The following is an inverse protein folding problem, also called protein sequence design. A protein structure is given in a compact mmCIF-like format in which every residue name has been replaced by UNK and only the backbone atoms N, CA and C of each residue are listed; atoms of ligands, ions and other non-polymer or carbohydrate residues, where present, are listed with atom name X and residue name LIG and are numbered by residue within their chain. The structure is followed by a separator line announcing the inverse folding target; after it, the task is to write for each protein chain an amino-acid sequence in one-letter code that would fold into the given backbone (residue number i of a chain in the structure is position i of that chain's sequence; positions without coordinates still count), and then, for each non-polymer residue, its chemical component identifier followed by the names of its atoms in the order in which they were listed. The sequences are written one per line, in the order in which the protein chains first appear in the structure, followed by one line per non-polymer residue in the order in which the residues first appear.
data_IF_070548274027
#
_entry.id   IF_070548274027
#
_cell.length_a   1.000
_cell.length_b   1.000
_cell.length_c   1.000
_cell.angle_alpha   90.00
_cell.angle_beta   90.00
_cell.angle_gamma   90.00
#
_symmetry.space_group_name_H-M   'P 1'
#
loop_
_entity.id
_entity.type
_entity.pdbx_description
1 polymer ?
#
# COMPACT_ATOMS: atom_id res chain seq x y z
N UNK A 1 5.78 4.28 -13.78
CA UNK A 1 5.98 3.65 -12.77
C UNK A 1 6.02 4.51 -11.74
N UNK A 2 5.43 4.24 -10.36
CA UNK A 2 5.50 4.78 -9.30
C UNK A 2 6.57 4.03 -8.41
N UNK A 3 6.78 2.72 -8.57
CA UNK A 3 7.82 1.65 -7.96
C UNK A 3 8.02 0.92 -8.82
N UNK A 4 8.93 0.05 -8.90
CA UNK A 4 9.89 -0.77 -9.96
C UNK A 4 10.69 -1.75 -8.94
N UNK A 5 10.72 -3.23 -8.83
CA UNK A 5 11.62 -4.10 -8.89
C UNK A 5 13.07 -4.09 -9.47
N UNK A 6 14.02 -4.24 -9.08
CA UNK A 6 15.17 -4.68 -9.37
C UNK A 6 15.28 -4.65 -11.33
N UNK A 7 15.79 -4.35 -11.98
CA UNK A 7 15.42 -4.98 -13.39
C UNK A 7 17.01 -5.10 -13.95
N UNK A 8 17.37 -6.34 -14.53
CA UNK A 8 18.21 -6.98 -14.96
C UNK A 8 18.39 -6.65 -16.31
N UNK A 9 19.42 -5.85 -17.10
CA UNK A 9 19.88 -5.97 -18.26
C UNK A 9 19.84 -7.16 -19.00
N UNK A 10 19.38 -7.62 -19.86
CA UNK A 10 19.01 -8.93 -20.83
C UNK A 10 17.96 -10.11 -20.21
N UNK A 11 17.51 -9.04 -19.27
CA UNK A 11 16.18 -10.21 -18.67
C UNK A 11 15.05 -9.69 -19.67
N UNK A 12 14.56 -10.42 -20.33
CA UNK A 12 13.40 -10.43 -21.70
C UNK A 12 11.92 -10.72 -20.38
N UNK A 13 11.40 -9.08 -20.38
CA UNK A 13 9.87 -9.28 -19.50
C UNK A 13 9.27 -9.89 -20.76
N UNK A 14 9.04 -9.90 -21.62
CA UNK A 14 8.08 -10.05 -22.79
C UNK A 14 8.89 -10.59 -24.54
N UNK A 15 8.52 -11.43 -25.18
CA UNK A 15 9.13 -12.05 -26.53
C UNK A 15 8.80 -10.66 -27.09
N UNK A 16 7.64 -9.96 -27.38
CA UNK A 16 6.84 -9.19 -27.86
C UNK A 16 7.46 -7.62 -27.85
N UNK A 17 7.38 -7.49 -26.52
CA UNK A 17 7.50 -5.71 -26.09
C UNK A 17 8.61 -5.66 -25.05
N UNK A 18 10.02 -5.32 -25.58
CA UNK A 18 11.20 -5.18 -24.85
C UNK A 18 10.82 -4.20 -23.38
N UNK A 19 10.24 -3.41 -23.82
CA UNK A 19 9.92 -2.13 -22.42
C UNK A 19 9.28 -2.94 -21.33
N UNK A 20 8.15 -4.04 -21.54
CA UNK A 20 7.02 -4.65 -20.95
C UNK A 20 8.34 -4.69 -19.23
N UNK A 21 7.87 -4.03 -18.61
CA UNK A 21 8.50 -4.66 -17.02
C UNK A 21 7.23 -5.06 -16.31
N UNK A 22 7.00 -6.20 -15.38
CA UNK A 22 6.76 -6.97 -15.21
C UNK A 22 7.11 -7.29 -13.28
N UNK A 23 6.65 -6.92 -12.51
CA UNK A 23 6.71 -7.58 -10.75
C UNK A 23 7.01 -9.14 -10.49
N UNK A 24 8.31 -9.70 -11.45
CA UNK A 24 8.10 -10.92 -11.65
C UNK A 24 9.14 -11.99 -10.62
N UNK A 25 9.80 -11.13 -9.46
CA UNK A 25 10.23 -11.16 -8.33
C UNK A 25 9.11 -11.46 -7.31
N UNK A 26 8.43 -9.97 -7.25
CA UNK A 26 6.72 -10.05 -6.28
C UNK A 26 5.75 -10.72 -6.33
N UNK A 27 6.14 -11.22 -7.66
CA UNK A 27 5.12 -12.46 -8.40
C UNK A 27 5.42 -13.73 -7.71
N UNK A 28 6.79 -14.04 -7.47
CA UNK A 28 7.38 -15.18 -6.83
C UNK A 28 7.07 -15.63 -5.67
N UNK A 29 7.54 -14.24 -4.69
CA UNK A 29 7.11 -14.08 -3.56
C UNK A 29 5.97 -14.35 -2.94
N UNK A 30 4.85 -13.71 -3.80
CA UNK A 30 3.22 -13.71 -3.73
C UNK A 30 3.42 -15.93 -3.48
N UNK A 31 3.40 -16.08 -4.82
CA UNK A 31 3.22 -17.75 -5.11
C UNK A 31 3.84 -18.91 -4.50
N UNK A 32 5.18 -18.03 -3.42
CA UNK A 32 5.78 -19.07 -2.82
C UNK A 32 4.75 -19.12 -1.32
N UNK A 33 4.52 -17.71 -0.95
CA UNK A 33 3.45 -17.43 0.41
C UNK A 33 2.21 -18.18 0.08
N UNK A 34 1.65 -18.48 -0.96
CA UNK A 34 0.64 -19.25 -1.18
C UNK A 34 0.74 -20.73 -0.98
N UNK A 35 1.83 -21.13 -1.40
CA UNK A 35 2.05 -22.31 -1.01
C UNK A 35 2.72 -22.93 0.48
N UNK A 36 3.23 -22.04 1.16
CA UNK A 36 3.43 -21.94 2.63
C UNK A 36 2.28 -21.83 3.53
N UNK A 37 1.48 -21.39 2.81
CA UNK A 37 -0.24 -21.29 3.82
C UNK A 37 -0.82 -22.51 3.35
N UNK A 38 -0.73 -23.58 2.01
CA UNK A 38 -0.80 -25.03 1.94
C UNK A 38 -0.37 -25.81 2.93
N UNK A 39 1.29 -25.52 2.80
CA UNK A 39 1.96 -26.67 4.09
C UNK A 39 1.96 -26.48 5.34
N UNK A 40 1.19 -25.23 5.70
CA UNK A 40 0.90 -25.07 7.31
C UNK A 40 -0.40 -25.58 7.23
N UNK A 41 -1.20 -25.42 6.70
CA UNK A 41 -2.49 -26.52 6.81
C UNK A 41 -2.07 -27.94 7.23
N UNK A 42 -1.18 -28.40 5.98
CA UNK A 42 -0.95 -29.63 5.87
C UNK A 42 -0.32 -29.55 7.43
N UNK A 43 0.84 -29.06 8.07
CA UNK A 43 1.23 -29.37 8.98
C UNK A 43 0.66 -29.64 10.23
N UNK A 44 -0.69 -28.42 10.38
CA UNK A 44 -1.44 -28.78 11.67
C UNK A 44 -2.28 -29.80 11.77
N UNK A 45 -2.62 -30.54 10.90
CA UNK A 45 -3.16 -32.19 10.46
C UNK A 45 -1.87 -33.45 11.28
N UNK A 46 -0.50 -33.12 11.01
CA UNK A 46 0.65 -33.89 11.50
C UNK A 46 0.17 -33.30 13.10
N UNK A 47 -0.28 -32.53 14.00
CA UNK A 47 -0.53 -32.12 15.17
C UNK A 47 -1.36 -33.45 15.64
N UNK A 48 -2.26 -34.25 15.13
CA UNK A 48 -3.40 -35.14 15.55
C UNK A 48 -2.70 -36.05 15.85
N UNK A 49 -2.01 -37.20 16.34
CA UNK A 49 -1.32 -37.98 16.39
C UNK A 49 -2.14 -39.00 17.44
N UNK A 50 -2.24 -40.49 17.24
CA UNK A 50 -2.97 -41.81 17.97
C UNK A 50 -2.29 -41.90 19.30
N UNK A 51 -0.70 -42.08 19.11
CA UNK A 51 -0.19 -42.03 20.12
C UNK A 51 1.19 -41.56 20.19
N UNK A 52 2.00 -41.42 21.01
CA UNK A 52 3.33 -41.31 20.97
C UNK A 52 4.11 -41.68 19.53
N UNK A 53 5.01 -41.13 18.65
CA UNK A 53 6.06 -41.53 17.63
C UNK A 53 4.80 -42.03 16.93
N UNK A 54 3.69 -41.63 16.77
CA UNK A 54 2.79 -41.88 15.70
C UNK A 54 3.70 -41.33 14.09
N UNK A 55 3.97 -42.45 13.23
CA UNK A 55 4.74 -42.64 12.24
C UNK A 55 4.20 -42.01 10.73
N UNK A 56 2.97 -41.86 10.97
CA UNK A 56 2.19 -41.76 9.64
C UNK A 56 2.34 -39.96 9.79
N UNK A 57 2.30 -39.53 11.16
CA UNK A 57 2.26 -37.71 11.25
C UNK A 57 4.11 -37.79 11.16
N UNK A 58 4.92 -38.20 11.36
CA UNK A 58 6.31 -38.09 11.26
C UNK A 58 6.77 -38.03 9.69
N UNK A 59 6.03 -39.24 8.94
CA UNK A 59 6.63 -39.43 7.38
C UNK A 59 6.33 -38.29 7.07
N UNK A 60 4.94 -37.28 7.36
CA UNK A 60 4.49 -36.59 6.74
C UNK A 60 5.53 -35.05 6.79
N UNK A 61 5.73 -34.88 8.10
CA UNK A 61 6.99 -33.88 8.77
C UNK A 61 8.32 -33.93 7.77
N UNK A 62 8.47 -35.34 7.45
CA UNK A 62 9.74 -35.45 6.63
C UNK A 62 9.61 -35.13 5.06
N UNK A 63 8.59 -34.71 4.19
CA UNK A 63 8.20 -34.09 3.37
C UNK A 63 7.72 -32.52 3.50
N UNK A 64 7.09 -32.50 4.24
CA UNK A 64 6.10 -30.79 4.81
C UNK A 64 7.62 -30.07 5.30
N UNK A 65 7.95 -29.99 6.50
CA UNK A 65 9.70 -29.54 6.39
C UNK A 65 10.64 -28.78 5.92
N UNK A 66 10.75 -29.66 5.04
CA UNK A 66 12.19 -29.32 4.16
C UNK A 66 11.52 -28.41 3.52
N UNK A 67 10.39 -29.04 2.82
CA UNK A 67 9.89 -27.63 1.21
C UNK A 67 9.23 -26.38 2.21
N UNK A 68 8.94 -26.77 2.99
CA UNK A 68 8.47 -25.14 3.94
C UNK A 68 9.66 -24.80 4.05
N UNK A 69 10.76 -25.15 4.65
CA UNK A 69 11.78 -24.40 4.82
C UNK A 69 13.00 -23.62 3.54
N UNK A 70 13.07 -24.40 2.58
CA UNK A 70 13.18 -24.64 1.54
C UNK A 70 12.49 -22.78 0.23
N UNK A 71 11.30 -22.90 0.68
CA UNK A 71 10.21 -22.14 0.39
C UNK A 71 10.38 -20.75 0.83
N UNK A 72 10.74 -20.66 2.44
CA UNK A 72 10.78 -19.53 3.34
C UNK A 72 12.24 -19.14 2.64
N UNK A 73 12.92 -19.81 3.05
CA UNK A 73 14.22 -19.35 2.66
C UNK A 73 14.15 -18.80 1.25
N UNK A 74 13.36 -18.89 0.10
CA UNK A 74 13.57 -18.62 -1.48
C UNK A 74 12.77 -17.05 -1.73
N UNK A 75 11.43 -16.85 -0.28
CA UNK A 75 10.71 -16.10 -0.21
C UNK A 75 11.51 -15.10 0.44
N UNK A 76 12.06 -15.76 1.39
CA UNK A 76 13.32 -14.08 1.87
C UNK A 76 14.60 -13.58 1.23
N UNK A 77 14.95 -14.50 0.28
CA UNK A 77 15.59 -14.07 -0.73
C UNK A 77 15.51 -13.06 -1.72
N UNK A 78 13.94 -13.64 -2.17
CA UNK A 78 13.82 -12.95 -3.23
C UNK A 78 12.96 -11.88 -2.58
N UNK A 79 12.34 -11.25 -0.97
CA UNK A 79 12.23 -10.14 -0.68
C UNK A 79 13.23 -9.36 -0.82
N UNK A 80 14.44 -9.87 0.23
CA UNK A 80 15.83 -9.17 0.26
C UNK A 80 16.06 -8.66 -1.08
N UNK A 81 16.00 -9.13 -2.51
CA UNK A 81 16.32 -8.66 -3.74
C UNK A 81 15.80 -7.77 -4.04
N UNK A 82 14.37 -7.69 -3.83
CA UNK A 82 12.99 -6.17 -4.47
C UNK A 82 13.33 -5.56 -3.48
N UNK A 83 13.63 -5.49 -1.97
CA UNK A 83 13.73 -4.53 -0.97
C UNK A 83 15.32 -3.50 -1.25
N UNK A 84 16.58 -4.34 -1.65
CA UNK A 84 17.50 -3.58 -2.01
C UNK A 84 17.64 -3.25 -2.99
N UNK A 85 17.11 -3.82 -4.12
CA UNK A 85 17.04 -2.79 -5.57
C UNK A 85 15.70 -2.13 -5.69
N UNK A 86 15.06 -1.79 -4.75
CA UNK A 86 13.61 -0.92 -4.86
C UNK A 86 14.04 0.02 -5.56
N UNK A 87 13.31 0.65 -6.82
CA UNK A 87 13.22 2.02 -7.21
C UNK A 87 12.11 2.42 -7.01
N UNK A 88 12.01 3.95 -6.31
CA UNK A 88 11.00 4.60 -5.99
C UNK A 88 11.21 6.21 -6.62
N UNK A 89 9.79 6.25 -7.54
CA UNK A 89 9.77 7.30 -8.65
C UNK A 89 8.69 8.42 -7.54
N UNK A 90 9.25 9.34 -6.41
CA UNK A 90 8.52 9.94 -5.90
C UNK A 90 7.74 11.21 -7.10
N UNK A 91 8.31 11.59 -8.14
CA UNK A 91 7.67 12.54 -9.19
C UNK A 91 6.37 12.24 -9.74
N UNK A 92 6.84 10.50 -10.21
CA UNK A 92 5.59 10.24 -10.80
C UNK A 92 4.43 9.66 -9.55
N UNK A 93 4.97 9.10 -8.54
CA UNK A 93 3.71 9.13 -7.34
C UNK A 93 2.82 10.61 -6.68
N UNK A 94 3.50 11.91 -7.24
CA UNK A 94 3.03 13.53 -7.29
C UNK A 94 2.15 13.63 -8.21
N UNK A 95 3.00 13.04 -9.64
CA UNK A 95 1.97 13.42 -10.63
C UNK A 95 0.83 12.72 -11.04
N UNK A 96 0.46 11.64 -10.25
CA UNK A 96 -0.41 10.77 -10.08
C UNK A 96 -1.46 11.20 -9.35
N UNK A 97 -1.24 12.04 -8.68
CA UNK A 97 -2.25 12.28 -6.86
C UNK A 97 -2.69 13.97 -7.71
N UNK A 98 -1.88 14.07 -8.24
CA UNK A 98 -1.93 15.47 -8.77
C UNK A 98 -3.00 15.60 -9.91
N UNK A 99 -3.19 14.38 -10.60
CA UNK A 99 -4.08 13.95 -11.88
C UNK A 99 -5.59 14.54 -11.47
N UNK A 100 -6.08 14.00 -10.20
CA UNK A 100 -7.50 14.42 -9.49
C UNK A 100 -7.52 15.80 -9.02
N UNK A 101 -6.15 17.08 -9.53
CA UNK A 101 -6.74 18.37 -8.90
C UNK A 101 -7.29 18.35 -7.63
N UNK A 102 -6.58 17.27 -6.83
CA UNK A 102 -6.83 17.45 -4.98
C UNK A 102 -8.12 16.95 -5.15
N UNK A 103 -9.22 16.45 -5.69
CA UNK A 103 -10.37 15.51 -5.34
C UNK A 103 -9.99 14.24 -4.80
N UNK A 104 -8.95 13.78 -4.42
CA UNK A 104 -8.44 12.96 -3.73
C UNK A 104 -8.30 13.21 -2.07
N UNK A 105 -8.13 14.57 -1.97
CA UNK A 105 -7.95 14.95 -0.87
C UNK A 105 -9.20 15.68 0.25
N UNK A 106 -10.59 15.28 -0.71
CA UNK A 106 -11.58 15.84 -0.21
C UNK A 106 -12.44 15.32 1.31
N UNK A 107 -11.74 13.89 1.87
CA UNK A 107 -11.82 13.33 2.87
C UNK A 107 -11.36 14.73 3.83
N UNK A 108 -10.24 15.01 4.09
CA UNK A 108 -9.92 16.10 5.25
C UNK A 108 -10.66 17.57 5.09
N UNK A 109 -11.03 17.87 4.30
CA UNK A 109 -11.53 19.03 4.02
C UNK A 109 -13.47 18.87 4.43
N UNK A 110 -13.92 17.79 4.00
CA UNK A 110 -14.96 17.47 4.59
C UNK A 110 -15.02 17.53 5.83
N UNK A 111 -13.70 16.50 6.69
CA UNK A 111 -13.81 16.39 8.02
C UNK A 111 -13.70 17.92 9.32
N UNK A 112 -12.96 18.51 8.20
CA UNK A 112 -12.29 19.85 9.02
C UNK A 112 -13.82 20.75 8.60
N UNK A 113 -14.70 21.15 8.17
CA UNK A 113 -15.29 21.43 8.05
C UNK A 113 -16.67 21.18 8.67
N UNK A 114 -16.88 19.50 8.92
CA UNK A 114 -17.70 18.65 9.45
C UNK A 114 -17.67 19.48 10.69
N UNK A 115 -16.73 20.01 11.61
CA UNK A 115 -16.60 20.29 13.02
C UNK A 115 -17.45 21.48 12.88
N UNK A 116 -17.72 22.27 12.45
CA UNK A 116 -18.33 23.87 12.67
C UNK A 116 -19.67 23.22 11.39
N UNK A 117 -20.11 22.64 10.58
CA UNK A 117 -20.76 22.93 9.76
C UNK A 117 -22.19 22.05 10.19
N UNK A 118 -21.49 20.73 10.90
CA UNK A 118 -21.78 19.22 11.23
C UNK A 118 -21.46 18.67 9.76
N UNK A 119 -22.04 17.59 10.05
CA UNK A 119 -21.36 16.42 8.57
C UNK A 119 -21.88 16.38 7.22
N UNK A 120 -23.53 16.51 7.35
CA UNK A 120 -24.09 16.32 6.38
C UNK A 120 -23.85 17.72 5.86
N UNK A 121 -23.72 18.94 5.89
CA UNK A 121 -24.01 20.05 4.91
C UNK A 121 -22.50 20.54 4.65
N UNK A 122 -21.41 19.55 5.80
CA UNK A 122 -20.07 19.65 5.18
C UNK A 122 -19.68 18.49 4.00
N UNK A 123 -20.41 17.59 3.73
CA UNK A 123 -20.60 16.58 3.05
C UNK A 123 -20.91 17.11 1.56
N UNK A 124 -22.50 18.16 1.50
CA UNK A 124 -22.84 18.54 0.54
C UNK A 124 -22.03 19.17 -0.49
N UNK A 125 -21.60 20.17 0.35
CA UNK A 125 -20.79 21.66 0.44
C UNK A 125 -19.19 21.14 -0.73
N UNK A 126 -18.95 19.71 0.19
CA UNK A 126 -17.38 19.27 -0.80
C UNK A 126 -18.18 18.04 -1.71
N UNK A 127 -19.17 17.81 -1.83
CA UNK A 127 -19.68 17.06 -3.06
C UNK A 127 -20.04 17.98 -3.95
N UNK A 128 -20.44 19.03 -3.74
CA UNK A 128 -21.07 20.10 -5.00
C UNK A 128 -19.70 20.89 -5.24
N UNK A 129 -18.80 20.94 -4.69
CA UNK A 129 -17.09 21.72 -5.55
C UNK A 129 -16.66 20.44 -6.12
N UNK A 130 -16.37 19.14 -5.72
CA UNK A 130 -15.99 18.20 -6.09
C UNK A 130 -16.64 17.81 -7.63
N UNK A 131 -18.06 17.74 -7.56
CA UNK A 131 -18.49 17.26 -9.29
C UNK A 131 -18.64 18.67 -9.70
N UNK A 132 -18.61 20.03 -9.77
CA UNK A 132 -17.89 21.05 -10.14
C UNK A 132 -16.92 20.82 -10.90
N UNK A 133 -15.62 20.87 -10.19
CA UNK A 133 -14.45 20.46 -10.41
C UNK A 133 -14.23 19.23 -11.67
N UNK A 134 -15.05 18.11 -11.61
CA UNK A 134 -15.08 17.04 -12.23
C UNK A 134 -15.90 17.31 -13.39
N UNK A 135 -16.75 18.21 -13.77
CA UNK A 135 -17.31 18.74 -14.79
C UNK A 135 -16.56 19.74 -15.57
N UNK A 136 -15.21 20.24 -14.81
CA UNK A 136 -14.25 21.32 -15.72
C UNK A 136 -14.62 22.94 -15.68
N UNK A 137 -15.82 22.97 -14.70
CA UNK A 137 -16.02 24.24 -14.26
C UNK A 137 -15.77 25.16 -13.30
N UNK A 138 -14.21 24.32 -12.82
CA UNK A 138 -13.33 24.92 -11.86
C UNK A 138 -12.50 23.88 -11.05
N UNK A 139 -11.14 24.87 -10.90
CA UNK A 139 -10.13 24.08 -10.04
C UNK A 139 -11.48 23.80 -8.71
N UNK A 140 -10.88 22.58 -8.11
CA UNK A 140 -11.77 22.02 -6.53
C UNK A 140 -11.25 22.99 -5.71
N UNK A 141 -9.80 23.82 -5.39
CA UNK A 141 -9.45 24.33 -5.00
C UNK A 141 -10.22 25.52 -4.86
N UNK A 142 -10.74 26.27 -5.60
CA UNK A 142 -11.08 27.69 -6.47
C UNK A 142 -12.74 27.53 -5.83
N UNK A 143 -13.00 25.95 -6.60
CA UNK A 143 -14.59 25.94 -6.45
C UNK A 143 -14.85 26.13 -4.77
N UNK A 144 -14.46 25.37 -4.00
CA UNK A 144 -14.51 25.62 -2.46
C UNK A 144 -13.90 26.84 -1.91
N UNK A 145 -12.80 27.78 -2.26
CA UNK A 145 -12.87 29.04 -1.55
C UNK A 145 -13.85 30.11 -2.14
N UNK A 146 -14.69 29.99 -3.56
CA UNK A 146 -16.19 30.57 -3.77
C UNK A 146 -17.51 30.35 -2.80
N UNK A 147 -17.31 29.38 -2.08
CA UNK A 147 -18.44 28.70 -1.47
C UNK A 147 -18.32 29.96 0.04
N UNK A 148 -19.40 30.75 0.43
CA UNK A 148 -19.41 31.16 1.44
C UNK A 148 -19.08 30.78 2.65
N UNK A 149 -19.86 29.23 2.78
CA UNK A 149 -19.60 28.39 3.94
C UNK A 149 -18.34 28.13 3.91
N UNK A 150 -17.64 27.80 3.01
CA UNK A 150 -16.35 27.51 3.39
C UNK A 150 -15.35 28.97 3.93
N UNK A 151 -15.27 29.80 2.95
CA UNK A 151 -14.90 30.86 3.07
C UNK A 151 -14.88 31.34 4.49
N UNK A 152 -15.80 31.36 5.34
CA UNK A 152 -16.38 31.51 6.94
C UNK A 152 -16.07 30.85 7.72
N UNK A 153 -15.49 29.66 7.12
CA UNK A 153 -14.63 28.71 8.46
C UNK A 153 -13.70 27.98 7.79
N UNK A 154 -13.18 28.22 6.59
CA UNK A 154 -11.31 27.69 6.72
C UNK A 154 -10.89 28.84 5.83
N UNK A 155 -9.85 29.55 6.06
CA UNK A 155 -8.89 30.50 5.52
C UNK A 155 -8.40 29.61 3.98
N UNK A 156 -7.74 30.19 3.17
CA UNK A 156 -7.21 29.85 1.90
C UNK A 156 -6.07 29.16 2.26
N UNK A 157 -4.91 29.26 3.01
CA UNK A 157 -3.94 29.07 3.64
C UNK A 157 -4.14 27.81 4.49
N UNK A 158 -5.04 27.59 5.08
CA UNK A 158 -5.69 26.37 5.50
C UNK A 158 -6.20 25.11 4.85
N UNK A 159 -6.90 25.75 3.68
CA UNK A 159 -7.15 24.99 2.66
C UNK A 159 -6.17 24.46 1.77
N UNK A 160 -5.29 25.20 1.40
CA UNK A 160 -4.27 24.91 1.04
C UNK A 160 -3.48 23.91 1.62
N UNK A 161 -3.04 23.77 3.04
CA UNK A 161 -2.57 22.69 3.66
C UNK A 161 -3.52 21.33 3.34
N UNK A 162 -5.22 21.55 4.07
CA UNK A 162 -5.98 20.87 3.52
C UNK A 162 -5.71 19.72 2.46
N UNK A 163 -5.34 20.03 1.06
CA UNK A 163 -5.32 19.74 -0.06
C UNK A 163 -3.68 19.52 -0.61
N UNK A 164 -2.34 19.40 0.37
CA UNK A 164 -1.37 19.13 0.31
C UNK A 164 -1.64 17.50 0.87
N UNK A 165 -1.48 16.49 -0.29
CA UNK A 165 -1.05 15.25 0.28
C UNK A 165 -0.05 14.75 1.39
N UNK A 166 1.39 15.88 1.17
CA UNK A 166 2.23 15.60 2.21
C UNK A 166 1.95 15.60 3.47
N UNK A 167 0.97 16.25 3.69
CA UNK A 167 0.02 17.02 5.09
C UNK A 167 -1.04 15.40 5.75
N UNK A 168 -1.36 14.49 4.61
CA UNK A 168 -2.49 13.94 5.11
C UNK A 168 -1.93 12.19 4.64
N UNK A 169 -0.86 11.80 5.34
CA UNK A 169 0.00 10.64 5.41
C UNK A 169 -0.53 9.47 6.42
N UNK A 170 -1.48 10.09 7.54
CA UNK A 170 -2.33 9.44 8.46
C UNK A 170 -1.29 8.98 9.80
N UNK A 171 -1.40 7.68 9.95
CA UNK A 171 -0.60 6.79 10.78
C UNK A 171 0.91 6.41 10.09
N UNK A 172 0.92 6.58 8.92
CA UNK A 172 2.32 5.87 8.18
C UNK A 172 3.78 6.27 8.86
N UNK A 173 3.77 7.15 9.47
CA UNK A 173 4.68 7.70 9.85
C UNK A 173 5.26 6.62 11.22
N UNK A 174 4.24 7.07 11.94
CA UNK A 174 4.26 5.95 13.10
C UNK A 174 4.70 5.12 13.07
N UNK A 175 3.92 3.65 11.44
CA UNK A 175 3.71 2.38 11.64
C UNK A 175 5.59 2.04 11.14
N UNK A 176 5.78 3.12 10.55
CA UNK A 176 7.31 2.73 9.80
C UNK A 176 8.12 3.13 11.35
N UNK A 177 8.17 3.80 12.25
CA UNK A 177 8.98 3.98 13.65
C UNK A 177 8.76 3.06 14.05
N UNK A 178 7.60 1.94 14.33
CA UNK A 178 7.21 0.97 15.10
C UNK A 178 8.53 -0.13 14.26
N UNK A 179 8.35 -0.51 13.23
CA UNK A 179 9.15 -1.88 12.62
C UNK A 179 10.51 -1.50 12.46
N UNK A 180 10.96 0.04 12.45
CA UNK A 180 12.34 0.41 12.87
C UNK A 180 12.84 -0.04 13.87
N UNK A 181 11.76 0.34 15.54
CA UNK A 181 12.28 -0.02 16.44
C UNK A 181 12.33 -1.24 16.66
N UNK A 182 11.41 -2.75 16.43
CA UNK A 182 11.51 -3.55 16.61
C UNK A 182 12.60 -4.16 15.64
N UNK A 183 13.09 -3.82 14.53
CA UNK A 183 14.26 -3.84 14.04
C UNK A 183 15.19 -3.88 14.47
N UNK A 184 15.46 -3.30 14.97
CA UNK A 184 16.70 -2.61 15.94
C UNK A 184 16.68 -3.62 17.27
N UNK A 185 15.71 -3.65 18.01
CA UNK A 185 16.00 -4.67 18.81
C UNK A 185 16.34 -6.41 19.09
N UNK A 186 15.62 -6.55 17.38
CA UNK A 186 16.03 -8.26 17.06
C UNK A 186 17.77 -7.77 16.60
N UNK A 187 17.94 -6.67 16.35
CA UNK A 187 19.64 -6.96 15.63
C UNK A 187 20.86 -6.72 17.03
N UNK A 188 20.55 -6.42 18.21
CA UNK A 188 21.08 -6.33 18.71
C UNK A 188 21.16 -7.50 19.76
#
# INVERSE_FOLDING_TARGET
MELEEPFTHGKVGSSTMPHKRNPAHAERVVAIGRLLRGLAGAALETMVTTHERDMSAGRAEWALVPEACCLAAAAEHWTLHIARGLRVNPERMRDNLDRLGGLVLSEPVMLRLGATLGRNAAHDVVYEAAMAAWEGKGSFRDLLLADSRVASTISAAELDRLLDPAAYTGLAGVFVDRVLGDARRLSG
#
